data_IF_724886573342
#
_entry.id   IF_724886573342
#
_cell.length_a   1.000
_cell.length_b   1.000
_cell.length_c   1.000
_cell.angle_alpha   90.00
_cell.angle_beta   90.00
_cell.angle_gamma   90.00
#
_symmetry.space_group_name_H-M   'P 1'
#
loop_
_entity.id
_entity.type
_entity.pdbx_description
1 polymer ?
#
# COMPACT_ATOMS: atom_id res chain seq x y z
N UNK A 1 32.97 -26.81 45.72
CA UNK A 1 32.62 -25.05 44.66
C UNK A 1 33.05 -25.13 43.70
N UNK A 2 32.23 -25.41 42.86
CA UNK A 2 32.48 -24.65 41.58
C UNK A 2 31.38 -24.93 40.76
N UNK A 3 30.54 -23.51 40.71
CA UNK A 3 29.26 -23.75 39.88
C UNK A 3 29.42 -23.91 38.45
N UNK A 4 27.97 -24.07 38.07
CA UNK A 4 27.24 -24.02 36.63
C UNK A 4 27.56 -24.28 34.92
N UNK A 5 27.37 -24.51 34.19
CA UNK A 5 26.51 -23.68 33.22
C UNK A 5 25.81 -24.55 32.63
N UNK A 6 24.63 -24.09 32.40
CA UNK A 6 23.34 -24.53 31.56
C UNK A 6 23.74 -24.28 30.47
N UNK A 7 23.30 -24.92 29.40
CA UNK A 7 23.52 -24.63 27.92
C UNK A 7 22.35 -24.22 27.39
N UNK A 8 21.57 -23.37 27.96
CA UNK A 8 20.30 -22.89 26.63
C UNK A 8 20.65 -22.72 25.34
N UNK A 9 20.16 -23.57 24.57
CA UNK A 9 19.63 -23.01 23.12
C UNK A 9 19.02 -21.64 22.78
N UNK A 10 19.45 -20.38 22.70
CA UNK A 10 18.88 -19.65 21.87
C UNK A 10 19.08 -19.79 20.48
N UNK A 11 17.86 -20.78 19.59
CA UNK A 11 17.74 -20.36 18.41
C UNK A 11 17.39 -19.24 17.85
N UNK A 12 18.84 -18.41 17.39
CA UNK A 12 18.24 -17.33 16.61
C UNK A 12 17.45 -17.79 15.74
N UNK A 13 15.95 -17.26 15.57
CA UNK A 13 15.23 -16.82 14.55
C UNK A 13 15.96 -15.68 13.89
N UNK A 14 16.60 -16.01 13.29
CA UNK A 14 17.00 -14.61 12.29
C UNK A 14 15.69 -14.24 11.49
N UNK A 15 15.25 -12.98 11.76
CA UNK A 15 14.21 -12.49 11.39
C UNK A 15 14.61 -11.78 9.69
N UNK A 16 14.17 -12.89 8.83
CA UNK A 16 14.55 -12.68 7.39
C UNK A 16 13.87 -11.41 7.11
N UNK A 17 14.55 -10.40 7.47
CA UNK A 17 14.51 -9.27 6.77
C UNK A 17 14.84 -8.97 5.28
N UNK A 18 13.93 -8.87 4.34
CA UNK A 18 12.91 -9.13 3.38
C UNK A 18 13.72 -7.57 3.15
N UNK A 19 14.99 -7.37 2.91
CA UNK A 19 15.07 -6.10 2.35
C UNK A 19 15.68 -6.47 0.71
N UNK A 20 13.86 -6.05 0.32
CA UNK A 20 13.54 -5.97 -1.29
C UNK A 20 14.74 -5.16 -1.48
N UNK A 21 15.86 -5.79 -2.51
CA UNK A 21 16.47 -5.23 -3.36
C UNK A 21 15.56 -3.96 -4.61
N UNK A 22 15.68 -3.48 -5.45
CA UNK A 22 15.15 -2.46 -6.47
C UNK A 22 14.50 -3.71 -7.22
N UNK A 23 12.83 -3.88 -7.56
CA UNK A 23 12.70 -4.75 -8.03
C UNK A 23 13.11 -4.91 -9.97
N UNK A 24 12.96 -6.19 -10.16
CA UNK A 24 13.78 -6.52 -11.79
C UNK A 24 12.57 -5.87 -12.62
N UNK A 25 13.10 -5.13 -13.67
CA UNK A 25 12.07 -4.38 -14.54
C UNK A 25 11.39 -5.66 -15.35
N UNK A 26 11.89 -6.89 -15.02
CA UNK A 26 10.52 -7.89 -15.51
C UNK A 26 9.43 -8.12 -13.73
N UNK A 27 9.69 -8.03 -13.03
CA UNK A 27 8.90 -7.85 -11.75
C UNK A 27 7.75 -6.47 -11.62
N UNK A 28 8.11 -5.34 -12.29
CA UNK A 28 7.31 -4.70 -12.16
C UNK A 28 6.32 -4.98 -13.69
N UNK A 29 6.84 -5.58 -15.01
CA UNK A 29 5.81 -5.34 -15.76
C UNK A 29 4.79 -6.76 -15.25
N UNK A 30 5.34 -7.50 -14.58
CA UNK A 30 4.38 -8.38 -14.17
C UNK A 30 3.65 -8.09 -13.39
N UNK A 31 3.94 -7.44 -12.57
CA UNK A 31 3.22 -6.92 -11.22
C UNK A 31 1.85 -5.73 -12.35
N UNK A 32 2.63 -4.78 -12.92
CA UNK A 32 1.26 -3.74 -14.07
C UNK A 32 0.46 -4.79 -14.57
N UNK A 33 0.67 -6.39 -15.48
CA UNK A 33 -0.23 -7.23 -16.12
C UNK A 33 -1.26 -7.50 -15.07
N UNK A 34 -0.66 -7.78 -14.21
CA UNK A 34 -1.32 -8.75 -13.09
C UNK A 34 -2.56 -7.43 -12.78
N UNK A 35 -1.85 -6.63 -12.45
CA UNK A 35 -3.02 -5.25 -11.85
C UNK A 35 -4.04 -5.05 -13.71
N UNK A 36 -3.64 -4.51 -14.31
CA UNK A 36 -4.12 -4.48 -15.44
C UNK A 36 -5.55 -5.56 -15.62
N UNK A 37 -4.51 -6.80 -15.59
CA UNK A 37 -5.83 -8.06 -15.82
C UNK A 37 -6.78 -8.08 -14.62
N UNK A 38 -6.09 -7.83 -13.19
CA UNK A 38 -7.13 -7.75 -12.48
C UNK A 38 -8.50 -6.80 -12.28
N UNK A 39 -8.31 -5.60 -13.28
CA UNK A 39 -9.17 -4.21 -13.28
C UNK A 39 -10.32 -4.66 -14.00
N UNK A 40 -9.41 -5.47 -15.05
CA UNK A 40 -10.66 -5.67 -16.44
C UNK A 40 -11.08 -6.88 -15.75
N UNK A 41 -10.59 -7.89 -15.29
CA UNK A 41 -11.71 -9.47 -15.09
C UNK A 41 -12.59 -9.13 -13.88
N UNK A 42 -12.03 -8.53 -12.72
CA UNK A 42 -12.62 -8.64 -11.25
C UNK A 42 -14.09 -8.25 -11.87
N UNK A 43 -15.51 -9.01 -10.63
CA UNK A 43 -16.42 -9.08 -10.72
C UNK A 43 -17.07 -8.32 -9.04
N UNK A 44 -17.83 -7.61 -8.93
CA UNK A 44 -17.56 -6.99 -7.83
C UNK A 44 -18.33 -7.68 -6.49
N UNK A 45 -18.24 -7.45 -5.09
CA UNK A 45 -17.12 -6.91 -5.12
C UNK A 45 -15.77 -7.32 -5.57
N UNK A 46 -14.65 -6.34 -6.12
CA UNK A 46 -13.78 -6.60 -6.26
C UNK A 46 -12.66 -6.75 -5.34
N UNK A 47 -12.22 -7.63 -4.50
CA UNK A 47 -11.54 -7.92 -3.47
C UNK A 47 -10.02 -7.55 -3.97
N UNK A 48 -9.40 -6.54 -3.20
CA UNK A 48 -7.97 -6.36 -3.38
C UNK A 48 -7.02 -7.73 -3.29
N UNK A 49 -6.27 -7.83 -4.40
CA UNK A 49 -5.42 -9.70 -4.44
C UNK A 49 -3.92 -9.17 -3.52
N UNK A 50 -3.77 -10.20 -3.01
CA UNK A 50 -2.38 -10.27 -2.43
C UNK A 50 -1.57 -9.89 -3.16
N UNK A 51 -1.00 -10.09 -4.19
CA UNK A 51 -0.05 -10.34 -5.37
C UNK A 51 -0.13 -8.80 -5.62
N UNK A 52 -0.92 -7.63 -5.17
CA UNK A 52 -0.92 -5.82 -5.72
C UNK A 52 -1.18 -5.54 -4.35
N UNK A 53 -0.83 -5.91 -3.17
CA UNK A 53 -0.93 -5.47 -1.63
C UNK A 53 0.56 -4.71 -1.37
N UNK A 54 1.34 -5.05 -2.11
CA UNK A 54 2.76 -3.99 -1.96
C UNK A 54 2.60 -2.68 -2.65
N UNK A 55 2.47 -2.96 -4.07
CA UNK A 55 1.71 -1.42 -4.77
C UNK A 55 2.69 -1.46 -6.02
N UNK A 56 3.78 -0.79 -6.82
CA UNK A 56 3.91 -0.68 -8.07
C UNK A 56 4.00 0.47 -8.74
N UNK A 57 4.04 0.57 -10.04
CA UNK A 57 4.37 2.31 -10.81
C UNK A 57 3.01 2.51 -10.08
N UNK A 58 3.29 4.11 -10.01
CA UNK A 58 1.94 4.87 -9.32
C UNK A 58 1.23 5.00 -11.00
N UNK A 59 1.21 5.27 -11.72
CA UNK A 59 0.38 5.58 -13.16
C UNK A 59 0.10 4.13 -13.31
N UNK A 60 -0.27 3.25 -13.31
CA UNK A 60 -0.99 1.58 -13.17
C UNK A 60 -1.73 1.73 -12.08
N UNK A 61 -1.24 1.71 -11.33
CA UNK A 61 -2.24 2.10 -10.04
C UNK A 61 -3.32 3.02 -10.01
N UNK A 62 -3.04 4.20 -10.53
CA UNK A 62 -3.78 5.68 -10.18
C UNK A 62 -4.87 4.97 -11.82
N UNK A 63 -4.81 4.83 -12.74
CA UNK A 63 -5.23 4.62 -13.79
C UNK A 63 -5.98 2.74 -13.69
N UNK A 64 -5.83 2.30 -13.06
CA UNK A 64 -6.63 1.53 -12.15
C UNK A 64 -8.15 1.56 -11.04
N UNK A 65 -7.66 2.45 -10.23
CA UNK A 65 -8.43 2.81 -9.76
C UNK A 65 -9.43 3.81 -10.51
N UNK A 66 -9.15 4.91 -11.21
CA UNK A 66 -10.32 5.01 -12.46
C UNK A 66 -11.27 4.60 -13.23
N UNK A 67 -10.14 3.20 -13.72
CA UNK A 67 -11.00 1.98 -14.66
C UNK A 67 -12.27 1.28 -13.58
N UNK A 68 -11.71 1.18 -12.35
CA UNK A 68 -12.63 0.14 -11.40
C UNK A 68 -13.76 1.38 -11.02
N UNK A 69 -13.73 2.75 -10.95
CA UNK A 69 -14.57 3.47 -10.71
C UNK A 69 -16.14 3.65 -11.34
N UNK A 70 -15.03 3.70 -12.61
CA UNK A 70 -15.74 3.86 -13.98
C UNK A 70 -16.13 3.11 -14.37
N UNK A 71 -16.18 1.77 -13.97
CA UNK A 71 -16.95 -0.04 -13.83
C UNK A 71 -18.00 0.43 -13.18
N UNK A 72 -18.13 0.88 -12.05
CA UNK A 72 -19.35 0.87 -10.90
C UNK A 72 -19.08 0.03 -10.10
N UNK A 73 -18.02 -0.74 -9.99
CA UNK A 73 -17.77 -1.71 -9.18
C UNK A 73 -17.38 -1.39 -7.72
N UNK A 74 -17.52 -2.43 -6.80
CA UNK A 74 -17.09 -2.24 -5.15
C UNK A 74 -15.72 -2.39 -5.10
N UNK A 75 -14.51 -2.08 -4.72
CA UNK A 75 -13.28 -2.37 -4.25
C UNK A 75 -13.36 -2.51 -2.83
N UNK A 76 -12.83 -4.13 -2.63
CA UNK A 76 -12.28 -4.19 -0.83
C UNK A 76 -11.29 -4.19 -0.42
N UNK A 77 -10.46 -3.35 -0.01
CA UNK A 77 -9.36 -4.16 1.25
C UNK A 77 -9.29 -4.76 2.12
N UNK A 78 -9.78 -6.23 2.37
CA UNK A 78 -10.16 -6.90 2.64
C UNK A 78 -9.55 -8.14 2.72
N UNK A 79 -8.93 -8.98 3.98
CA UNK A 79 -8.62 -10.28 3.93
C UNK A 79 -6.87 -9.76 3.59
N UNK A 80 -6.74 -8.78 3.62
CA UNK A 80 -4.98 -8.54 3.22
C UNK A 80 -4.28 -8.24 4.95
N UNK A 81 -2.96 -8.12 5.30
CA UNK A 81 -2.33 -8.11 5.73
C UNK A 81 -2.20 -6.26 5.93
N UNK A 82 -1.57 -6.06 4.66
CA UNK A 82 -1.04 -4.58 4.32
C UNK A 82 -1.86 -4.39 3.07
N UNK A 83 -1.76 -2.88 2.96
CA UNK A 83 -1.96 -1.88 1.67
C UNK A 83 -0.98 -1.11 1.66
N UNK A 84 0.32 -1.02 0.46
CA UNK A 84 1.67 -0.46 0.61
C UNK A 84 1.41 -0.14 -0.55
N UNK A 85 1.95 1.64 -0.50
CA UNK A 85 2.65 2.26 -1.94
C UNK A 85 1.40 2.47 -3.46
N UNK A 86 1.50 1.90 -4.31
CA UNK A 86 0.43 2.06 -5.00
C UNK A 86 -1.01 1.13 -5.00
N UNK A 87 -1.26 0.42 -3.91
CA UNK A 87 -2.24 -0.30 -3.23
C UNK A 87 -3.07 0.99 -2.51
N UNK A 88 -2.54 1.90 -2.15
CA UNK A 88 -3.20 2.93 -1.40
C UNK A 88 -3.56 3.77 -2.29
N UNK A 89 -2.45 4.29 -3.30
CA UNK A 89 -3.11 4.86 -4.56
C UNK A 89 -4.36 4.79 -5.24
N UNK A 90 -4.32 3.18 -5.13
CA UNK A 90 -5.38 2.73 -6.22
C UNK A 90 -6.53 2.87 -5.44
N UNK A 91 -6.58 2.60 -4.47
CA UNK A 91 -7.65 3.06 -3.05
C UNK A 91 -7.95 4.65 -2.99
N UNK A 92 -7.15 5.09 -2.72
CA UNK A 92 -7.50 6.86 -3.10
C UNK A 92 -7.78 7.52 -4.32
N UNK A 93 -7.61 6.68 -5.33
CA UNK A 93 -8.02 7.39 -6.78
C UNK A 93 -9.28 6.45 -6.83
N UNK A 94 -9.79 5.20 -6.25
CA UNK A 94 -11.44 5.38 -6.43
C UNK A 94 -12.35 5.56 -5.39
N UNK A 95 -11.79 6.46 -4.55
CA UNK A 95 -12.65 7.01 -3.77
C UNK A 95 -12.48 8.30 -4.26
N UNK A 96 -11.64 8.98 -4.92
CA UNK A 96 -11.42 10.61 -5.90
C UNK A 96 -12.87 9.96 -6.61
N UNK A 97 -12.71 9.07 -7.59
CA UNK A 97 -13.07 9.44 -8.61
C UNK A 97 -15.21 8.91 -8.15
N UNK A 98 -15.47 9.05 -7.00
CA UNK A 98 -16.72 8.36 -6.41
C UNK A 98 -17.06 6.84 -6.37
N UNK A 99 -15.96 6.03 -6.57
CA UNK A 99 -16.03 4.74 -5.87
C UNK A 99 -16.59 4.47 -5.19
N UNK A 100 -16.85 2.76 -4.82
CA UNK A 100 -17.00 2.46 -4.02
C UNK A 100 -16.09 1.38 -3.31
N UNK A 101 -15.04 2.23 -2.08
CA UNK A 101 -14.67 1.47 -1.70
C UNK A 101 -14.94 0.97 -0.28
N UNK A 102 -14.05 0.14 0.45
CA UNK A 102 -14.16 0.12 1.84
C UNK A 102 -13.01 -0.66 2.20
N UNK A 103 -12.26 -0.68 3.32
CA UNK A 103 -11.12 -1.31 3.81
C UNK A 103 -11.49 -1.86 5.63
N UNK A 104 -10.73 -3.55 5.40
CA UNK A 104 -10.86 -3.95 7.18
C UNK A 104 -10.07 -3.95 7.67
N UNK A 105 -10.19 -4.50 8.90
CA UNK A 105 -9.55 -4.00 10.10
C UNK A 105 -8.16 -4.71 10.23
N UNK A 106 -6.97 -3.68 10.75
CA UNK A 106 -6.06 -4.22 11.04
C UNK A 106 -4.94 -4.01 9.57
N UNK A 107 -5.15 -3.43 8.68
CA UNK A 107 -4.65 -3.47 7.84
C UNK A 107 -3.93 -1.97 7.45
N UNK A 108 -2.64 -2.59 7.69
CA UNK A 108 -1.28 -1.65 7.82
C UNK A 108 -1.24 -1.16 6.53
N UNK A 109 -1.11 0.51 6.55
CA UNK A 109 -1.68 1.45 5.45
C UNK A 109 0.07 1.72 5.28
N UNK A 110 1.00 1.40 4.58
CA UNK A 110 2.13 2.25 4.14
C UNK A 110 2.50 2.86 2.92
N UNK A 111 2.85 4.55 3.27
CA UNK A 111 2.80 5.18 2.09
C UNK A 111 4.16 5.60 2.09
N UNK A 112 4.88 6.10 1.28
CA UNK A 112 6.19 6.60 1.20
C UNK A 112 5.95 7.56 -0.40
N UNK A 113 7.14 8.10 -0.27
CA UNK A 113 7.10 9.47 -1.24
C UNK A 113 7.69 8.16 -2.69
N UNK A 114 6.93 9.16 -3.97
CA UNK A 114 7.06 8.09 -5.19
C UNK A 114 8.74 8.17 -5.38
N UNK A 115 9.29 6.91 -6.28
CA UNK A 115 10.69 6.80 -6.62
C UNK A 115 10.32 7.33 -8.34
N UNK A 116 11.28 8.54 -8.59
CA UNK A 116 11.52 8.97 -10.41
C UNK A 116 12.79 9.21 -10.49
N UNK A 117 12.87 9.07 -11.74
CA UNK A 117 14.15 9.23 -12.47
C UNK A 117 14.37 10.82 -12.94
N UNK A 118 15.11 11.14 -12.24
CA UNK A 118 15.41 12.76 -12.81
C UNK A 118 16.21 12.48 -14.27
N UNK A 119 16.22 13.93 -15.24
CA UNK A 119 17.16 13.80 -16.31
C UNK A 119 18.48 12.79 -16.53
N UNK A 120 19.23 12.67 -15.88
CA UNK A 120 20.42 12.23 -15.49
C UNK A 120 20.14 11.07 -14.92
N UNK A 121 19.30 10.10 -14.87
CA UNK A 121 19.13 8.67 -14.24
C UNK A 121 19.48 8.68 -12.65
N UNK A 122 19.37 9.34 -12.04
CA UNK A 122 19.47 9.34 -10.65
C UNK A 122 18.02 9.21 -10.12
N UNK A 123 17.77 8.01 -9.35
CA UNK A 123 16.74 7.67 -8.29
C UNK A 123 16.72 9.23 -7.19
N UNK A 124 15.31 10.02 -7.33
CA UNK A 124 14.75 11.11 -6.63
C UNK A 124 13.42 10.40 -6.04
N UNK A 125 13.15 11.38 -4.89
CA UNK A 125 12.16 11.57 -4.19
C UNK A 125 11.03 12.62 -4.88
N UNK A 126 9.84 11.99 -5.24
CA UNK A 126 8.92 13.16 -5.27
C UNK A 126 8.59 13.84 -3.88
N UNK A 127 8.38 15.38 -4.07
CA UNK A 127 8.36 15.97 -2.87
C UNK A 127 6.81 15.61 -1.68
N UNK A 128 6.07 15.55 -2.67
CA UNK A 128 4.48 15.50 -2.57
C UNK A 128 3.76 13.94 -2.98
N UNK A 129 3.74 13.11 -1.71
CA UNK A 129 2.73 11.87 -2.09
C UNK A 129 1.19 12.84 -2.61
N UNK A 130 0.24 12.09 -3.71
CA UNK A 130 -1.08 12.62 -4.23
C UNK A 130 -1.91 11.86 -2.97
N UNK A 131 -2.53 12.01 -2.37
CA UNK A 131 -3.75 11.38 -1.83
C UNK A 131 -4.68 13.03 -1.09
N UNK A 132 -5.83 12.75 -2.31
CA UNK A 132 -6.77 13.30 -1.97
C UNK A 132 -8.21 13.39 -0.66
N UNK A 133 -8.39 11.82 -0.31
CA UNK A 133 -9.43 11.51 0.49
C UNK A 133 -8.91 12.14 1.67
N UNK A 134 -10.02 13.54 2.05
CA UNK A 134 -9.38 14.69 3.41
C UNK A 134 -9.05 13.90 4.71
N UNK A 135 -9.43 13.01 5.31
CA UNK A 135 -9.14 12.51 6.42
C UNK A 135 -7.81 11.53 6.11
N UNK A 136 -7.48 11.24 5.27
CA UNK A 136 -5.55 10.67 5.00
C UNK A 136 -5.02 11.78 4.68
N UNK A 137 -5.37 13.01 4.22
CA UNK A 137 -4.56 13.94 3.67
C UNK A 137 -4.23 14.73 5.26
N UNK A 138 -5.37 14.92 5.88
CA UNK A 138 -5.47 15.63 7.26
C UNK A 138 -4.51 15.24 8.20
N UNK A 139 -4.79 13.16 8.52
CA UNK A 139 -4.12 12.51 8.98
C UNK A 139 -2.34 12.93 8.82
N UNK A 140 -2.10 12.93 7.44
CA UNK A 140 -0.94 12.87 7.25
C UNK A 140 -0.21 14.03 7.56
N UNK A 141 -0.80 15.30 7.17
CA UNK A 141 -0.42 16.28 7.50
C UNK A 141 -0.33 16.75 8.97
N UNK A 142 -1.00 16.08 10.00
CA UNK A 142 -0.78 16.83 11.00
C UNK A 142 0.12 15.64 12.07
N UNK A 143 0.59 14.80 11.00
CA UNK A 143 1.70 14.07 11.35
C UNK A 143 3.05 14.01 10.57
N UNK A 144 3.14 15.51 9.94
CA UNK A 144 4.67 16.02 9.89
C UNK A 144 4.40 15.83 7.79
N UNK A 145 3.80 14.81 7.69
CA UNK A 145 3.74 14.97 6.01
C UNK A 145 4.68 13.35 5.71
N UNK A 146 4.52 13.11 4.58
CA UNK A 146 5.82 11.84 4.29
C UNK A 146 7.27 12.38 4.70
N UNK A 147 7.98 11.81 5.54
CA UNK A 147 9.36 12.14 5.07
C UNK A 147 10.30 11.95 3.96
N UNK A 148 10.95 12.97 4.21
CA UNK A 148 12.03 13.55 3.17
C UNK A 148 12.62 11.81 2.67
N UNK A 149 12.40 11.30 3.93
CA UNK A 149 13.76 10.04 3.26
C UNK A 149 12.95 9.16 2.60
N UNK A 150 11.78 9.52 2.61
CA UNK A 150 10.83 8.38 2.02
C UNK A 150 10.00 7.95 2.88
N UNK A 151 10.46 7.17 3.97
CA UNK A 151 9.80 5.87 4.22
C UNK A 151 9.34 6.47 5.69
N UNK A 152 7.64 5.88 5.44
CA UNK A 152 6.88 6.02 6.96
C UNK A 152 6.90 5.02 7.60
N UNK A 153 7.31 5.07 8.79
CA UNK A 153 7.26 4.14 10.08
C UNK A 153 5.81 4.01 10.63
N UNK A 154 5.06 4.90 10.66
CA UNK A 154 3.54 4.82 11.18
C UNK A 154 2.34 5.12 10.20
N UNK A 155 1.28 4.08 10.41
CA UNK A 155 0.11 3.56 9.90
C UNK A 155 -0.80 4.55 10.17
N UNK A 156 -1.64 4.94 9.36
CA UNK A 156 -3.24 5.60 10.05
C UNK A 156 -3.70 5.00 10.83
N UNK A 157 -4.57 4.45 11.91
CA UNK A 157 -5.67 4.27 12.50
C UNK A 157 -6.41 3.62 11.82
N UNK A 158 -7.29 2.73 11.94
CA UNK A 158 -8.09 2.13 11.05
C UNK A 158 -9.41 3.13 11.37
N UNK A 159 -9.72 3.65 12.29
CA UNK A 159 -10.66 4.93 12.19
C UNK A 159 -10.47 6.02 11.14
N UNK A 160 -9.34 6.98 10.90
CA UNK A 160 -8.85 7.23 9.69
C UNK A 160 -9.00 6.31 8.40
N UNK A 161 -8.57 5.51 8.61
CA UNK A 161 -9.14 4.54 7.20
C UNK A 161 -10.24 4.34 6.86
N UNK A 162 -11.29 4.21 8.08
CA UNK A 162 -12.60 4.24 7.51
C UNK A 162 -13.55 5.52 7.40
N UNK A 163 -13.15 6.01 7.89
CA UNK A 163 -13.73 7.84 7.71
C UNK A 163 -13.15 8.34 6.48
N UNK A 164 -11.82 7.52 6.01
CA UNK A 164 -11.88 8.02 4.45
C UNK A 164 -12.14 7.46 3.42
N UNK A 165 -12.20 6.05 3.55
CA UNK A 165 -12.18 5.03 2.30
C UNK A 165 -13.82 4.39 3.19
N UNK A 166 -14.29 4.10 4.10
CA UNK A 166 -15.55 3.16 4.77
C UNK A 166 -14.82 2.53 5.43
N UNK A 167 -15.88 1.66 6.46
CA UNK A 167 -15.39 0.35 7.09
C UNK A 167 -16.13 -0.82 5.58
N UNK A 168 -15.10 -2.16 5.64
CA UNK A 168 -15.73 -3.22 5.23
C UNK A 168 -17.10 -4.27 5.82
N UNK A 169 -17.75 -5.04 5.43
CA UNK A 169 -18.76 -6.07 6.19
C UNK A 169 -18.12 -6.72 6.69
N UNK A 170 -17.98 -6.61 8.18
CA UNK A 170 -17.50 -7.69 9.28
C UNK A 170 -16.00 -7.39 9.90
N UNK A 171 -15.68 -6.26 9.39
CA UNK A 171 -14.16 -5.78 9.97
C UNK A 171 -14.08 -5.43 11.53
#
# INVERSE_FOLDING_TARGET
MKKAFCLILFTLAIVQQAISGPLSEADIKAQELRLLNWVKTCVSPCIMPEALKTGGTAAFFIAGGWALASRGVELRVDGVDQCNSGCTLLVDQMKKWGGKVCVGKGVVWGMHRSRIWDKNGNEILRETPVYEALPIAQWISAHGGIPQNGKWANTPPDSVLWAAYGRCPGA
#
